data_IF_610138866826
#
_entry.id   IF_610138866826
#
_cell.length_a   1.000
_cell.length_b   1.000
_cell.length_c   1.000
_cell.angle_alpha   90.00
_cell.angle_beta   90.00
_cell.angle_gamma   90.00
#
_symmetry.space_group_name_H-M   'P 1'
#
loop_
_entity.id
_entity.type
_entity.pdbx_description
1 polymer ?
#
# COMPACT_ATOMS: atom_id res chain seq x y z
N UNK A 1 -18.67 26.95 -65.29
CA UNK A 1 -18.80 26.46 -64.18
C UNK A 1 -19.42 26.62 -62.75
N UNK A 2 -19.50 27.63 -62.74
CA UNK A 2 -20.61 28.09 -61.88
C UNK A 2 -21.98 27.29 -61.63
N UNK A 3 -22.87 27.70 -62.63
CA UNK A 3 -23.87 27.71 -63.19
C UNK A 3 -23.91 25.74 -62.75
N UNK A 4 -23.43 25.25 -62.70
CA UNK A 4 -23.52 23.45 -61.75
C UNK A 4 -23.86 23.34 -60.85
N UNK A 5 -23.00 24.38 -60.44
CA UNK A 5 -22.93 24.46 -58.85
C UNK A 5 -24.39 25.00 -57.61
N UNK A 6 -25.21 25.71 -58.71
CA UNK A 6 -26.64 26.52 -58.49
C UNK A 6 -27.90 25.55 -58.65
N UNK A 7 -27.52 24.49 -60.06
CA UNK A 7 -28.72 23.79 -60.02
C UNK A 7 -28.62 22.73 -59.08
N UNK A 8 -30.10 22.99 -58.53
CA UNK A 8 -30.40 22.13 -57.23
C UNK A 8 -29.71 22.23 -56.36
N UNK A 9 -29.32 23.24 -55.60
CA UNK A 9 -28.79 23.36 -54.85
C UNK A 9 -29.56 22.72 -53.21
N UNK A 10 -30.89 22.77 -53.00
CA UNK A 10 -31.61 22.46 -51.92
C UNK A 10 -31.37 20.69 -52.28
N UNK A 11 -30.81 19.92 -52.69
CA UNK A 11 -31.22 18.65 -53.28
C UNK A 11 -29.65 18.00 -52.81
N UNK A 12 -28.65 19.08 -52.79
CA UNK A 12 -26.87 18.81 -52.87
C UNK A 12 -26.92 19.02 -51.16
N UNK A 13 -28.13 20.45 -50.71
CA UNK A 13 -27.65 20.44 -48.69
C UNK A 13 -28.32 19.20 -48.42
N UNK A 14 -29.43 18.42 -48.89
CA UNK A 14 -30.04 17.33 -48.54
C UNK A 14 -28.81 15.88 -48.46
N UNK A 15 -28.07 16.05 -49.68
CA UNK A 15 -27.46 15.06 -49.52
C UNK A 15 -26.13 15.02 -49.14
N UNK A 16 -25.79 16.29 -49.06
CA UNK A 16 -24.70 17.06 -47.98
C UNK A 16 -24.81 16.37 -46.23
N UNK A 17 -25.77 16.88 -45.92
CA UNK A 17 -26.38 16.29 -44.12
C UNK A 17 -26.91 14.95 -44.27
N UNK A 18 -26.94 14.68 -45.16
CA UNK A 18 -27.26 12.70 -45.03
C UNK A 18 -25.97 12.14 -45.30
N UNK A 19 -25.01 12.40 -46.15
CA UNK A 19 -23.09 12.30 -45.73
C UNK A 19 -22.92 12.56 -44.61
N UNK A 20 -23.19 13.63 -43.89
CA UNK A 20 -22.50 13.79 -42.98
C UNK A 20 -23.07 13.09 -41.77
N UNK A 21 -24.85 12.98 -41.20
CA UNK A 21 -25.32 12.22 -40.67
C UNK A 21 -24.61 10.79 -40.59
N UNK A 22 -24.73 9.84 -41.83
CA UNK A 22 -23.98 8.88 -42.24
C UNK A 22 -22.79 8.61 -41.57
N UNK A 23 -21.72 9.50 -41.58
CA UNK A 23 -20.60 9.72 -41.83
C UNK A 23 -20.11 9.78 -39.80
N UNK A 24 -21.23 10.36 -39.23
CA UNK A 24 -21.10 10.31 -37.83
C UNK A 24 -21.50 9.08 -37.57
N UNK A 25 -22.48 8.88 -38.10
CA UNK A 25 -22.94 7.17 -37.74
C UNK A 25 -22.33 5.98 -37.47
N UNK A 26 -21.38 6.34 -38.43
CA UNK A 26 -20.21 5.10 -38.88
C UNK A 26 -18.99 5.26 -37.80
N UNK A 27 -18.17 6.91 -37.75
CA UNK A 27 -17.30 6.94 -36.74
C UNK A 27 -17.98 6.52 -35.49
N UNK A 28 -19.13 6.88 -35.06
CA UNK A 28 -19.16 6.47 -33.70
C UNK A 28 -19.22 4.98 -33.27
N UNK A 29 -19.82 4.04 -34.60
CA UNK A 29 -19.52 2.78 -34.43
C UNK A 29 -18.34 1.79 -34.51
N UNK A 30 -17.45 2.67 -35.33
CA UNK A 30 -15.91 2.24 -35.04
C UNK A 30 -15.54 1.77 -33.88
N UNK A 31 -15.62 3.42 -32.82
CA UNK A 31 -15.01 3.55 -32.08
C UNK A 31 -15.51 3.79 -30.66
N UNK A 32 -16.64 2.97 -29.96
CA UNK A 32 -17.18 2.57 -29.35
C UNK A 32 -16.75 2.61 -27.67
N UNK A 33 -17.56 3.51 -26.96
CA UNK A 33 -17.10 3.45 -25.33
C UNK A 33 -17.04 2.19 -24.97
N UNK A 34 -16.28 1.73 -24.30
CA UNK A 34 -15.94 0.35 -23.42
C UNK A 34 -15.39 1.12 -21.98
N UNK A 35 -16.20 0.04 -21.36
CA UNK A 35 -15.79 -0.17 -19.57
C UNK A 35 -14.71 -1.49 -19.84
N UNK A 36 -13.75 -0.87 -18.49
CA UNK A 36 -12.75 -1.68 -18.17
C UNK A 36 -12.64 -2.09 -16.76
N UNK A 37 -12.03 -2.58 -16.27
CA UNK A 37 -11.83 -2.75 -14.97
C UNK A 37 -9.71 -2.95 -14.67
N UNK A 38 -9.25 -1.95 -14.20
CA UNK A 38 -7.69 -1.80 -13.37
C UNK A 38 -7.52 -2.09 -11.96
N UNK A 39 -7.11 -3.20 -11.88
CA UNK A 39 -6.82 -3.35 -10.20
C UNK A 39 -4.88 -2.18 -10.18
N UNK A 40 -5.21 -1.44 -8.60
CA UNK A 40 -4.01 -0.61 -8.86
C UNK A 40 -3.68 -0.33 -7.18
N UNK A 41 -2.21 -0.42 -7.21
CA UNK A 41 -2.29 -0.05 -5.92
C UNK A 41 -2.23 1.29 -5.08
N UNK A 42 -2.73 1.13 -3.96
CA UNK A 42 -3.03 2.63 -3.23
C UNK A 42 -1.20 2.98 -3.09
N UNK A 43 -0.81 3.60 -3.64
CA UNK A 43 0.35 4.91 -2.87
C UNK A 43 0.31 5.55 -1.54
N UNK A 44 0.91 6.11 -0.90
CA UNK A 44 0.69 6.63 0.38
C UNK A 44 1.73 8.12 -0.29
N UNK A 45 1.19 9.41 -0.14
CA UNK A 45 1.99 10.70 -0.35
C UNK A 45 1.95 11.82 1.07
N UNK A 46 3.01 12.42 1.12
CA UNK A 46 3.17 13.03 2.01
C UNK A 46 3.08 11.94 3.36
N UNK A 47 3.88 11.12 3.50
CA UNK A 47 4.10 10.58 4.66
C UNK A 47 4.58 11.26 5.72
N UNK A 48 4.81 11.07 6.98
CA UNK A 48 5.32 12.03 8.18
C UNK A 48 6.76 10.78 8.27
N UNK A 49 7.34 11.62 8.28
CA UNK A 49 9.10 11.22 8.82
C UNK A 49 9.06 10.90 10.71
N UNK A 50 9.32 9.31 10.54
CA UNK A 50 10.00 8.91 11.90
C UNK A 50 8.08 8.26 12.03
N UNK A 51 7.60 7.53 11.17
CA UNK A 51 6.36 6.85 11.53
C UNK A 51 6.50 5.84 10.69
N UNK A 52 6.00 4.68 11.19
CA UNK A 52 5.49 3.34 10.70
C UNK A 52 3.41 3.71 10.07
N UNK A 53 3.91 3.41 9.03
CA UNK A 53 2.51 3.37 8.34
C UNK A 53 1.64 2.04 7.67
N UNK A 54 0.76 1.59 8.11
CA UNK A 54 0.02 0.49 7.81
C UNK A 54 -1.34 0.96 7.13
N UNK A 55 -1.61 0.03 5.89
CA UNK A 55 -3.31 0.41 5.79
C UNK A 55 -4.09 -1.22 5.40
N UNK A 56 -4.66 -1.38 5.55
CA UNK A 56 -5.86 -2.44 5.75
C UNK A 56 -6.22 -3.08 4.17
N UNK A 57 -6.03 -2.25 3.04
CA UNK A 57 -6.27 -2.40 1.79
C UNK A 57 -4.73 -1.76 0.89
N UNK A 58 -4.43 -2.84 0.14
CA UNK A 58 -2.96 -2.72 -0.63
C UNK A 58 -3.75 -2.12 -2.10
N UNK A 59 -5.13 -2.57 -2.63
CA UNK A 59 -4.94 -2.32 -3.85
C UNK A 59 -6.23 -1.78 -4.08
N UNK A 60 -6.69 -0.59 -5.32
CA UNK A 60 -8.10 -0.28 -5.75
C UNK A 60 -8.59 -0.74 -6.95
N UNK A 61 -9.65 -1.27 -7.38
CA UNK A 61 -10.26 -2.02 -8.30
C UNK A 61 -11.18 -0.28 -8.99
N UNK A 62 -10.38 0.18 -10.24
CA UNK A 62 -11.26 1.16 -10.72
C UNK A 62 -11.85 0.89 -12.34
N UNK A 63 -13.14 1.03 -12.50
CA UNK A 63 -13.53 0.91 -13.50
C UNK A 63 -13.83 2.16 -14.42
N UNK A 64 -13.06 2.03 -15.31
CA UNK A 64 -13.50 3.14 -16.48
C UNK A 64 -13.86 2.93 -17.80
N UNK A 65 -14.42 4.39 -18.01
CA UNK A 65 -14.59 4.28 -19.48
C UNK A 65 -13.93 5.19 -20.14
N UNK A 66 -13.86 4.48 -21.85
CA UNK A 66 -13.11 5.37 -22.67
C UNK A 66 -13.05 4.92 -24.09
N UNK A 67 -12.97 5.69 -25.23
CA UNK A 67 -13.35 4.88 -26.68
C UNK A 67 -12.20 3.70 -26.90
N UNK A 68 -12.56 2.78 -27.16
CA UNK A 68 -11.64 1.28 -27.80
C UNK A 68 -10.52 1.79 -28.18
N UNK A 69 -9.86 2.40 -29.02
CA UNK A 69 -8.57 2.80 -29.14
C UNK A 69 -8.06 3.46 -28.36
N UNK A 70 -8.24 4.13 -27.06
CA UNK A 70 -7.41 4.47 -25.98
C UNK A 70 -6.99 2.91 -25.18
N UNK A 71 -7.19 2.04 -25.70
CA UNK A 71 -7.43 0.92 -24.33
C UNK A 71 -5.64 0.22 -25.29
N UNK A 72 -6.15 -0.09 -25.99
CA UNK A 72 -4.79 -0.28 -26.74
C UNK A 72 -3.15 0.29 -26.31
N UNK A 73 -3.26 1.54 -26.37
CA UNK A 73 -1.95 1.77 -25.58
C UNK A 73 -1.77 2.33 -24.00
N UNK A 74 -2.66 2.02 -23.32
CA UNK A 74 -2.79 1.89 -21.92
C UNK A 74 -2.13 0.77 -21.01
N UNK A 75 -1.56 1.16 -20.20
CA UNK A 75 -0.79 0.01 -19.45
C UNK A 75 -0.99 1.05 -18.29
N UNK A 76 -1.45 0.03 -17.29
CA UNK A 76 -2.26 -0.50 -16.39
C UNK A 76 -1.12 1.11 -14.90
N UNK A 77 0.11 0.84 -15.12
CA UNK A 77 1.09 1.89 -14.67
C UNK A 77 0.25 3.41 -15.08
N UNK A 78 -0.16 3.57 -15.80
CA UNK A 78 -1.16 4.82 -16.15
C UNK A 78 -2.03 4.97 -15.57
N UNK A 79 -2.53 4.66 -14.59
CA UNK A 79 -3.83 4.73 -13.47
C UNK A 79 -2.96 4.79 -12.24
N UNK A 80 -3.17 5.75 -11.39
CA UNK A 80 -2.44 6.11 -10.25
C UNK A 80 -3.59 5.87 -9.04
N UNK A 81 -3.48 5.75 -7.77
CA UNK A 81 -4.43 5.82 -6.46
C UNK A 81 -3.86 6.17 -5.51
N UNK A 82 -3.84 6.90 -4.86
CA UNK A 82 -3.20 7.33 -3.39
C UNK A 82 -4.07 7.89 -2.44
N UNK A 83 -3.43 8.16 -1.15
CA UNK A 83 -4.21 8.82 0.25
C UNK A 83 -2.94 9.94 0.79
N UNK A 84 -3.54 10.84 0.96
CA UNK A 84 -2.82 11.66 1.02
C UNK A 84 -2.77 12.19 2.99
N UNK A 85 -1.63 12.05 3.55
CA UNK A 85 -1.53 11.90 4.52
C UNK A 85 -0.93 13.36 5.52
N UNK A 86 -1.08 14.63 4.35
CA UNK A 86 -1.10 16.11 5.49
C UNK A 86 -1.88 16.34 6.21
N UNK A 87 -0.92 16.54 7.37
CA UNK A 87 -1.83 16.76 8.67
C UNK A 87 -2.54 15.61 9.18
N UNK A 88 -2.02 14.08 8.59
CA UNK A 88 -2.72 13.33 9.65
C UNK A 88 -1.91 12.79 10.97
N UNK A 89 -2.57 13.39 11.99
CA UNK A 89 -1.84 12.80 12.91
C UNK A 89 -1.72 11.21 13.82
N UNK A 90 -0.91 10.77 14.84
CA UNK A 90 -0.65 9.51 14.96
C UNK A 90 -2.52 8.69 15.37
N UNK A 91 -2.32 7.63 15.48
CA UNK A 91 -3.68 6.55 15.01
C UNK A 91 -4.08 5.73 14.22
N UNK A 92 -5.29 5.75 13.82
CA UNK A 92 -6.16 5.01 12.86
C UNK A 92 -7.34 5.85 12.37
N UNK A 93 -7.25 6.34 10.79
CA UNK A 93 -7.71 6.96 10.10
C UNK A 93 -8.67 6.40 8.57
N UNK A 94 -9.22 7.17 8.47
CA UNK A 94 -10.35 6.52 7.59
C UNK A 94 -10.08 7.49 6.24
N UNK A 95 -9.26 7.44 4.99
CA UNK A 95 -8.87 8.28 4.12
C UNK A 95 -9.56 8.27 2.97
N UNK A 96 -9.79 8.99 2.07
CA UNK A 96 -10.18 8.46 0.76
C UNK A 96 -9.18 8.40 -0.26
N UNK A 97 -9.74 7.38 -1.13
CA UNK A 97 -8.53 7.24 -2.02
C UNK A 97 -9.06 8.10 -3.70
N UNK A 98 -7.28 9.02 -3.54
CA UNK A 98 -7.84 9.56 -4.50
C UNK A 98 -7.27 8.83 -6.10
N UNK A 99 -7.76 9.20 -7.17
CA UNK A 99 -7.69 8.49 -8.32
C UNK A 99 -7.12 9.39 -9.31
N UNK A 100 -5.38 9.33 -10.13
CA UNK A 100 -5.40 10.06 -11.17
C UNK A 100 -5.60 9.20 -12.37
N UNK A 101 -7.03 9.76 -13.43
CA UNK A 101 -6.78 8.99 -14.90
C UNK A 101 -6.04 9.51 -15.77
N UNK A 102 -5.38 8.67 -16.69
CA UNK A 102 -4.55 9.22 -18.32
C UNK A 102 -6.20 10.09 -19.04
N UNK A 103 -5.59 10.63 -19.83
CA UNK A 103 -6.49 11.77 -20.45
C UNK A 103 -7.47 10.55 -21.21
N UNK A 104 -8.70 11.69 -21.36
CA UNK A 104 -10.02 10.39 -22.24
C UNK A 104 -10.18 9.26 -21.78
N UNK A 105 -9.82 9.08 -20.24
CA UNK A 105 -10.53 8.55 -19.33
C UNK A 105 -11.64 9.07 -18.51
N UNK A 106 -12.34 7.96 -18.20
CA UNK A 106 -13.64 8.48 -17.09
C UNK A 106 -14.03 7.34 -16.26
N UNK A 107 -13.49 7.65 -14.66
CA UNK A 107 -13.74 7.03 -13.38
C UNK A 107 -15.42 6.48 -13.64
N UNK A 108 -15.95 5.58 -14.08
CA UNK A 108 -16.97 5.03 -13.40
C UNK A 108 -17.13 4.50 -12.11
N UNK A 109 -16.45 3.69 -11.43
CA UNK A 109 -16.05 3.58 -9.79
C UNK A 109 -14.44 2.63 -9.77
N UNK A 110 -15.11 3.26 -8.38
CA UNK A 110 -13.72 2.59 -7.52
C UNK A 110 -14.18 2.06 -6.32
N UNK A 111 -13.62 1.14 -6.11
CA UNK A 111 -13.77 0.27 -5.15
C UNK A 111 -12.44 -0.81 -4.33
N UNK A 112 -11.93 -0.49 -2.81
CA UNK A 112 -12.87 0.59 -2.16
C UNK A 112 -12.48 2.03 -2.07
N UNK A 113 -13.68 3.01 -1.94
CA UNK A 113 -13.42 4.14 -1.62
C UNK A 113 -12.43 4.80 -0.72
N UNK A 114 -12.66 3.94 0.13
CA UNK A 114 -11.77 4.43 1.43
C UNK A 114 -10.85 3.52 1.83
N UNK A 115 -9.67 3.38 2.60
CA UNK A 115 -8.70 2.78 3.06
C UNK A 115 -8.37 3.12 4.80
N UNK A 116 -8.53 2.16 5.31
CA UNK A 116 -8.08 2.47 6.83
C UNK A 116 -6.54 2.36 7.17
N UNK A 117 -5.97 3.86 7.57
CA UNK A 117 -4.54 4.01 7.51
C UNK A 117 -4.09 4.00 9.10
N UNK A 118 -3.25 3.03 9.43
CA UNK A 118 -2.38 3.74 10.88
C UNK A 118 -1.40 4.04 10.88
N UNK A 119 -1.17 5.03 11.39
CA UNK A 119 -0.09 5.84 11.42
C UNK A 119 0.38 5.67 12.89
N UNK A 120 1.27 5.27 13.02
CA UNK A 120 2.11 4.68 14.42
C UNK A 120 3.74 5.77 14.26
N UNK A 121 3.56 6.76 15.48
CA UNK A 121 5.19 7.23 15.51
C UNK A 121 6.26 5.93 16.49
N UNK A 122 7.52 5.74 15.44
CA UNK A 122 8.07 5.52 15.80
C UNK A 122 9.29 6.07 17.03
N UNK A 123 9.36 5.43 18.14
CA UNK A 123 10.60 5.70 19.09
C UNK A 123 11.17 4.89 19.59
N UNK A 124 12.36 5.31 20.64
CA UNK A 124 12.70 4.32 21.59
C UNK A 124 12.28 4.13 23.14
N UNK A 125 12.65 2.92 23.51
CA UNK A 125 12.49 2.37 24.64
C UNK A 125 13.30 1.22 25.10
N UNK A 126 14.22 2.26 26.44
CA UNK A 126 15.20 1.02 26.98
C UNK A 126 14.07 0.26 27.75
N UNK A 127 14.16 -1.24 27.81
CA UNK A 127 14.01 -2.23 28.55
C UNK A 127 15.10 -3.46 29.23
N UNK A 128 14.40 -4.05 30.64
CA UNK A 128 15.55 -5.12 31.03
C UNK A 128 15.55 -5.95 30.36
N UNK A 129 17.15 -6.62 30.26
CA UNK A 129 17.30 -7.94 29.30
C UNK A 129 17.21 -8.79 30.83
N UNK A 130 16.37 -9.91 30.49
CA UNK A 130 15.97 -11.21 31.52
C UNK A 130 16.71 -12.39 30.72
N UNK A 131 17.63 -13.27 31.10
CA UNK A 131 17.97 -14.50 30.59
C UNK A 131 17.16 -15.71 31.53
N UNK A 132 16.79 -16.75 30.30
CA UNK A 132 16.21 -17.88 30.98
C UNK A 132 17.08 -18.70 30.32
N UNK A 133 17.19 -19.64 31.15
CA UNK A 133 17.77 -21.31 31.65
C UNK A 133 17.15 -22.14 31.06
N UNK A 134 17.23 -23.16 29.80
CA UNK A 134 16.91 -24.20 30.07
C UNK A 134 17.47 -25.26 29.96
N UNK A 135 17.11 -26.42 30.71
CA UNK A 135 17.93 -27.66 30.30
C UNK A 135 18.26 -27.91 31.68
N UNK A 136 18.91 -28.87 31.89
CA UNK A 136 19.58 -29.75 33.34
C UNK A 136 20.87 -29.84 33.07
N UNK A 137 22.29 -29.14 34.30
CA UNK A 137 23.15 -28.68 34.21
C UNK A 137 23.85 -30.53 34.06
N UNK A 138 25.16 -30.94 33.82
CA UNK A 138 25.54 -32.32 34.09
C UNK A 138 25.55 -32.84 35.64
N UNK A 139 26.23 -33.84 35.46
CA UNK A 139 25.70 -34.87 36.67
C UNK A 139 26.52 -33.99 37.67
N UNK A 140 25.71 -33.96 38.71
CA UNK A 140 26.22 -33.22 40.71
C UNK A 140 26.09 -31.50 40.24
N UNK A 141 26.02 -31.43 39.10
CA UNK A 141 26.36 -29.39 39.20
C UNK A 141 25.14 -29.20 39.37
N UNK A 142 25.46 -27.33 39.39
CA UNK A 142 24.17 -26.70 39.47
C UNK A 142 25.04 -25.34 38.65
N UNK A 143 24.01 -24.09 39.11
CA UNK A 143 23.93 -23.05 38.06
C UNK A 143 23.85 -22.24 39.13
N UNK A 144 25.69 -22.00 39.68
CA UNK A 144 25.99 -20.98 40.84
C UNK A 144 25.70 -19.29 40.74
N UNK A 145 25.73 -19.02 39.41
CA UNK A 145 25.64 -17.45 38.80
C UNK A 145 25.68 -17.31 37.69
N UNK A 146 24.46 -16.50 36.85
CA UNK A 146 24.77 -16.00 35.48
C UNK A 146 25.25 -14.60 35.45
N UNK A 147 26.24 -13.92 35.00
CA UNK A 147 26.60 -12.91 34.92
C UNK A 147 25.96 -12.61 33.58
N UNK A 148 25.25 -11.35 33.22
CA UNK A 148 25.07 -10.64 32.13
C UNK A 148 25.87 -9.81 31.53
N UNK A 149 26.37 -9.05 30.22
CA UNK A 149 27.37 -7.72 29.92
C UNK A 149 26.38 -7.04 29.96
N UNK A 150 24.75 -6.74 29.67
CA UNK A 150 23.83 -5.94 29.47
C UNK A 150 22.89 -6.15 30.68
N UNK A 151 22.53 -4.95 31.21
CA UNK A 151 21.35 -4.99 32.15
C UNK A 151 20.05 -4.34 31.47
N UNK A 152 20.29 -3.32 30.43
CA UNK A 152 19.23 -3.24 29.33
C UNK A 152 19.59 -2.93 28.07
N UNK A 153 18.78 -2.71 27.11
CA UNK A 153 19.13 -2.15 25.70
C UNK A 153 17.86 -1.51 25.75
N UNK A 154 18.48 -0.49 24.51
CA UNK A 154 17.68 0.29 23.57
C UNK A 154 16.41 -0.29 22.74
N UNK A 155 15.11 -0.49 22.48
CA UNK A 155 14.68 -0.90 21.00
C UNK A 155 14.12 0.59 20.72
N UNK A 156 13.74 -0.11 19.11
CA UNK A 156 12.91 1.12 18.48
C UNK A 156 11.97 0.18 17.78
N UNK A 157 11.03 1.22 17.49
CA UNK A 157 9.44 0.74 16.88
C UNK A 157 8.35 1.26 17.25
N UNK A 158 7.14 1.08 16.54
CA UNK A 158 6.12 1.71 16.83
C UNK A 158 5.60 1.78 18.43
N UNK A 159 5.10 2.82 18.63
CA UNK A 159 4.67 3.11 20.11
C UNK A 159 3.63 2.08 20.80
N UNK A 160 2.63 1.98 19.60
CA UNK A 160 1.81 1.19 19.98
C UNK A 160 2.02 -0.91 20.54
N UNK A 161 3.13 -0.75 19.70
CA UNK A 161 3.97 -2.08 19.71
C UNK A 161 4.44 -1.79 21.35
N UNK A 162 6.13 -0.94 21.16
CA UNK A 162 6.81 -0.91 22.16
C UNK A 162 5.74 -0.45 23.60
N UNK A 163 4.79 -0.12 23.72
CA UNK A 163 4.07 0.05 25.41
C UNK A 163 4.06 -1.53 25.38
N UNK A 164 3.75 -2.37 24.64
CA UNK A 164 3.25 -4.08 25.03
C UNK A 164 4.78 -4.47 25.40
N UNK A 165 5.96 -3.60 25.15
CA UNK A 165 7.02 -4.32 25.54
C UNK A 165 7.40 -4.32 26.76
N UNK A 166 7.36 -5.20 27.53
CA UNK A 166 8.31 -5.25 29.02
C UNK A 166 9.81 -5.68 29.27
N UNK A 167 10.00 -6.36 28.61
CA UNK A 167 11.77 -6.42 29.19
C UNK A 167 11.83 -7.28 27.22
N UNK A 168 13.65 -7.34 26.99
CA UNK A 168 14.18 -8.68 26.14
C UNK A 168 14.59 -10.08 26.85
N UNK A 169 14.34 -10.94 26.47
CA UNK A 169 14.43 -12.34 26.82
C UNK A 169 15.57 -12.88 25.99
N UNK A 170 16.28 -13.28 26.41
CA UNK A 170 17.55 -14.55 26.23
C UNK A 170 17.46 -15.58 26.44
N UNK A 171 17.39 -16.80 25.80
CA UNK A 171 17.61 -17.91 26.17
C UNK A 171 18.90 -18.69 26.44
N UNK A 172 19.02 -19.72 27.30
CA UNK A 172 20.52 -20.07 27.33
C UNK A 172 20.14 -21.19 27.80
N UNK A 173 20.69 -22.88 26.73
CA UNK A 173 20.81 -24.06 26.82
C UNK A 173 22.14 -25.04 28.36
N UNK A 174 21.44 -24.95 29.24
CA UNK A 174 22.85 -25.57 30.11
C UNK A 174 22.85 -27.30 30.09
N UNK A 175 22.47 -27.97 29.34
CA UNK A 175 22.45 -29.03 29.09
C UNK A 175 23.82 -29.65 28.79
N UNK A 176 23.93 -30.56 29.63
CA UNK A 176 25.25 -31.95 30.24
C UNK A 176 26.37 -30.96 30.30
N UNK A 177 26.57 -29.43 30.70
CA UNK A 177 27.73 -28.55 30.94
C UNK A 177 27.95 -29.09 32.49
N UNK A 178 29.14 -29.49 32.34
CA UNK A 178 30.19 -29.60 33.59
C UNK A 178 31.28 -28.07 34.05
N UNK A 179 31.52 -27.25 32.81
CA UNK A 179 32.67 -26.61 33.19
C UNK A 179 31.75 -24.67 32.81
N UNK A 180 32.28 -23.73 33.32
CA UNK A 180 31.75 -22.50 32.88
C UNK A 180 32.19 -22.11 31.74
N UNK A 181 31.40 -21.66 31.06
CA UNK A 181 31.45 -21.24 29.74
C UNK A 181 30.49 -20.03 29.14
N UNK A 182 30.82 -19.72 28.39
CA UNK A 182 30.27 -17.95 27.53
C UNK A 182 29.63 -18.29 26.62
N UNK A 183 28.41 -17.42 26.02
CA UNK A 183 27.70 -18.03 25.11
C UNK A 183 27.22 -16.80 24.85
N UNK A 184 26.67 -16.14 23.66
CA UNK A 184 26.26 -14.98 23.19
C UNK A 184 24.94 -15.55 22.15
N UNK A 185 24.07 -15.08 22.91
CA UNK A 185 22.44 -15.37 22.29
C UNK A 185 21.57 -14.38 22.43
N UNK A 186 20.65 -14.92 21.26
CA UNK A 186 20.03 -13.47 20.54
C UNK A 186 18.15 -12.96 21.51
N UNK A 187 18.28 -11.76 21.41
CA UNK A 187 17.26 -11.22 22.79
C UNK A 187 16.37 -11.13 21.43
N UNK A 188 14.95 -11.62 22.51
CA UNK A 188 13.56 -11.41 21.65
C UNK A 188 12.24 -10.67 22.73
N UNK A 189 12.19 -9.57 22.41
CA UNK A 189 11.12 -8.39 22.23
C UNK A 189 10.23 -9.33 23.24
N UNK A 190 9.33 -9.49 24.82
CA UNK A 190 8.48 -9.87 25.10
C UNK A 190 7.32 -8.82 25.70
N UNK A 191 6.30 -9.21 25.86
CA UNK A 191 5.44 -8.38 26.22
C UNK A 191 4.99 -9.76 27.50
N UNK A 192 4.88 -9.16 28.48
CA UNK A 192 3.55 -10.15 30.34
C UNK A 192 2.45 -10.34 29.27
#
# INVERSE_FOLDING_TARGET
MISFFRKNLPEKCLALIVAIGCWIFVMNDQNPQIENTYTVPIGIVNAPEGYQISKDVEEVKLKVRAPRSLFSNVETSSFRAYVDLNGVENGIHDLQIQTVLPSGFELISAGPTKVSINVDKIEQKEVPVRLNLSGIPGDDKVVASVEQSLQNITIEGPVSILNKVTAAVGYIGVNGNNENFSVTVPLIAVND
#
